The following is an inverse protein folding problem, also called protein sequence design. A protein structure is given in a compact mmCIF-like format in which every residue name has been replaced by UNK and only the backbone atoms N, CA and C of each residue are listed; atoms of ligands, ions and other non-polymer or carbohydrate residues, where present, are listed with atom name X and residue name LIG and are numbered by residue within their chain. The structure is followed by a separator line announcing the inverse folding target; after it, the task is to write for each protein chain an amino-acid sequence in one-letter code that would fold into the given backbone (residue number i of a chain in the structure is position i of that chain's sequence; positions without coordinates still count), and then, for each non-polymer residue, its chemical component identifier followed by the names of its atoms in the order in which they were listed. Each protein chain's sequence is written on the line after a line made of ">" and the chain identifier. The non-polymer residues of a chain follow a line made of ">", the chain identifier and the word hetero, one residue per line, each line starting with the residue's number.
data_IF_920751044139
#
_entry.id   IF_920751044139
#
_cell.length_a   1.000
_cell.length_b   1.000
_cell.length_c   1.000
_cell.angle_alpha   90.00
_cell.angle_beta   90.00
_cell.angle_gamma   90.00
#
_symmetry.space_group_name_H-M   'P 1'
#
loop_
_entity.id
_entity.type
_entity.pdbx_description
1 polymer ?
#
# COMPACT_ATOMS: atom_id res chain seq x y z
N UNK A 1 2.19 4.62 -18.69
CA UNK A 1 1.41 4.46 -17.30
C UNK A 1 1.77 5.77 -16.54
N UNK A 2 2.83 6.81 -16.69
CA UNK A 2 2.92 7.92 -16.05
C UNK A 2 1.99 8.84 -16.60
N UNK A 3 1.11 8.96 -17.30
CA UNK A 3 -0.08 9.54 -17.43
C UNK A 3 -0.76 9.41 -16.84
N UNK A 4 -0.86 8.04 -16.46
CA UNK A 4 -1.95 7.52 -16.06
C UNK A 4 -2.00 8.12 -14.06
N UNK A 5 -0.65 7.99 -13.76
CA UNK A 5 -0.52 8.73 -12.15
C UNK A 5 -0.73 9.99 -12.39
N UNK A 6 -0.22 10.69 -13.55
CA UNK A 6 -0.11 12.11 -13.73
C UNK A 6 -1.60 12.73 -13.81
N UNK A 7 -2.23 11.98 -14.50
CA UNK A 7 -3.60 12.67 -15.38
C UNK A 7 -4.21 13.20 -14.26
N UNK A 8 -3.94 13.46 -13.03
CA UNK A 8 -5.30 14.16 -11.80
C UNK A 8 -4.88 15.03 -11.52
N UNK A 9 -3.44 15.51 -11.83
CA UNK A 9 -2.99 16.87 -11.01
C UNK A 9 -3.97 17.61 -10.42
N UNK A 10 -4.54 18.15 -11.08
CA UNK A 10 -6.27 19.13 -11.36
C UNK A 10 -7.11 18.13 -10.75
N UNK A 11 -7.76 17.65 -10.63
CA UNK A 11 -8.81 17.28 -10.73
C UNK A 11 -9.21 15.73 -9.91
N UNK A 12 -7.90 15.75 -9.11
CA UNK A 12 -7.92 14.32 -8.49
C UNK A 12 -9.38 14.20 -7.52
N UNK A 13 -9.81 12.73 -7.57
CA UNK A 13 -11.39 13.11 -7.27
C UNK A 13 -10.56 11.86 -5.66
N UNK A 14 -9.66 11.48 -6.00
CA UNK A 14 -9.10 10.26 -4.76
C UNK A 14 -7.72 11.00 -4.37
N UNK A 15 -7.89 11.55 -3.44
CA UNK A 15 -6.38 11.90 -2.48
C UNK A 15 -5.27 10.59 -3.00
N UNK A 16 -4.04 11.40 -2.91
CA UNK A 16 -2.95 10.49 -3.57
C UNK A 16 -2.48 9.64 -2.38
N UNK A 17 -2.79 9.62 -1.12
CA UNK A 17 -2.58 9.13 -0.35
C UNK A 17 -3.37 7.68 -0.48
N UNK A 18 -4.96 8.04 -1.05
CA UNK A 18 -5.46 6.25 -1.34
C UNK A 18 -5.08 5.58 -2.30
N UNK A 19 -4.82 6.74 -3.49
CA UNK A 19 -4.26 5.96 -4.58
C UNK A 19 -2.91 5.04 -4.58
N UNK A 20 -1.78 5.45 -3.42
CA UNK A 20 -1.63 4.80 -2.78
C UNK A 20 -1.41 3.36 -2.32
N UNK A 21 -2.50 3.72 -1.36
CA UNK A 21 -2.70 2.41 -0.48
C UNK A 21 -3.82 1.17 -1.88
N UNK A 22 -4.49 1.67 -2.74
CA UNK A 22 -4.56 1.15 -3.58
C UNK A 22 -4.19 0.46 -4.53
N UNK A 23 -3.22 0.61 -5.05
CA UNK A 23 -1.86 0.21 -5.71
C UNK A 23 -1.66 -0.69 -5.35
N UNK A 24 -1.11 -0.37 -3.57
CA UNK A 24 -0.55 -1.41 -3.15
C UNK A 24 -1.61 -2.16 -3.05
N UNK A 25 -2.75 -2.04 -2.59
CA UNK A 25 -3.33 -3.85 -2.37
C UNK A 25 -3.63 -4.37 -3.65
N UNK A 26 -3.71 -3.97 -5.06
CA UNK A 26 -3.75 -4.36 -6.49
C UNK A 26 -1.77 -5.12 -6.20
N UNK A 27 -1.41 -4.90 -5.43
CA UNK A 27 0.83 -5.74 -5.36
C UNK A 27 -0.17 -6.57 -4.78
N UNK A 28 -0.77 -6.88 -3.21
CA UNK A 28 -0.87 -8.01 -2.57
C UNK A 28 -1.45 -8.85 -3.52
N UNK A 29 -2.59 -8.27 -3.58
CA UNK A 29 -3.62 -9.33 -4.75
C UNK A 29 -3.46 -10.00 -5.83
N UNK A 30 -1.90 -9.24 -5.96
CA UNK A 30 -1.71 -10.32 -7.42
C UNK A 30 -0.48 -10.78 -7.17
N UNK A 31 0.00 -10.74 -5.98
CA UNK A 31 1.44 -10.95 -5.42
C UNK A 31 2.69 -10.56 -6.24
N UNK A 32 2.45 -9.33 -6.24
CA UNK A 32 3.57 -8.39 -6.85
C UNK A 32 4.52 -7.66 -6.05
N UNK A 33 5.36 -8.30 -4.89
CA UNK A 33 6.14 -8.05 -3.95
C UNK A 33 6.69 -6.54 -4.33
N UNK A 34 7.26 -5.94 -5.59
CA UNK A 34 7.46 -4.80 -5.24
C UNK A 34 6.59 -3.57 -5.55
N UNK A 35 5.40 -4.02 -6.27
CA UNK A 35 4.26 -2.78 -6.33
C UNK A 35 3.91 -2.78 -4.92
N UNK A 36 3.51 -4.06 -4.19
CA UNK A 36 3.39 -3.53 -2.69
C UNK A 36 4.55 -2.81 -1.68
N UNK A 37 5.67 -3.26 -1.81
CA UNK A 37 6.59 -2.38 -1.09
C UNK A 37 6.12 -0.87 -1.33
N UNK A 38 7.12 -1.11 -2.90
CA UNK A 38 6.84 0.45 -3.37
C UNK A 38 5.67 1.53 -3.04
N UNK A 39 4.55 0.78 -3.65
CA UNK A 39 3.33 1.87 -3.22
C UNK A 39 2.90 1.80 -1.72
N UNK A 40 3.00 1.09 -0.32
CA UNK A 40 3.05 1.19 0.66
C UNK A 40 4.25 2.04 1.04
N UNK A 41 5.18 2.26 0.71
CA UNK A 41 5.89 3.17 1.63
C UNK A 41 5.17 4.62 0.53
N UNK A 42 4.83 4.35 -0.59
CA UNK A 42 4.45 5.86 -0.80
C UNK A 42 3.50 6.64 -0.18
N UNK A 43 2.48 5.27 0.27
CA UNK A 43 1.17 5.25 0.98
C UNK A 43 1.60 6.32 2.11
N UNK A 44 2.27 5.61 3.18
CA UNK A 44 3.17 6.12 4.12
C UNK A 44 3.67 7.55 3.65
N UNK A 45 4.20 7.77 2.73
CA UNK A 45 5.05 9.49 2.19
C UNK A 45 4.00 10.51 2.48
N UNK A 46 2.89 9.97 2.32
CA UNK A 46 1.77 10.69 1.58
C UNK A 46 0.71 10.91 3.05
N UNK A 47 1.19 10.34 3.95
CA UNK A 47 0.06 10.90 4.82
C UNK A 47 -0.93 9.90 5.53
N UNK A 48 -0.45 8.21 4.67
CA UNK A 48 -1.02 7.15 5.32
C UNK A 48 -0.76 6.50 6.58
N UNK A 49 -1.78 5.97 7.30
CA UNK A 49 -0.85 5.72 8.56
C UNK A 49 -0.61 3.69 8.68
N UNK A 50 -0.14 3.65 9.49
CA UNK A 50 0.26 2.13 9.47
C UNK A 50 -1.51 1.19 9.86
N UNK A 51 -1.78 1.59 10.46
CA UNK A 51 -3.23 1.19 10.67
C UNK A 51 -4.18 1.37 9.50
N UNK A 52 -4.23 2.54 8.63
CA UNK A 52 -4.70 2.63 7.33
C UNK A 52 -4.19 1.34 6.39
N UNK A 53 -2.59 0.89 6.47
CA UNK A 53 -2.23 -0.41 5.64
C UNK A 53 -2.76 -1.45 6.38
N UNK A 54 -2.89 -1.19 7.56
CA UNK A 54 -3.51 -3.01 8.03
C UNK A 54 -5.11 -2.78 7.39
N UNK A 55 -5.84 -1.85 7.71
CA UNK A 55 -6.83 -2.37 7.36
C UNK A 55 -7.18 -2.67 5.81
N UNK A 56 -6.61 -2.28 5.07
CA UNK A 56 -6.60 -2.72 3.65
C UNK A 56 -6.16 -4.35 3.40
N UNK A 57 -4.83 -4.38 4.36
CA UNK A 57 -4.68 -5.65 4.42
C UNK A 57 -6.18 -7.05 4.98
N UNK A 58 -6.82 -6.45 6.60
CA UNK A 58 -7.87 -6.62 6.67
C UNK A 58 -8.87 -6.93 5.42
N UNK A 59 -9.06 -5.77 4.21
CA UNK A 59 -10.01 -6.07 3.53
C UNK A 59 -9.85 -7.46 2.51
N UNK A 60 -8.43 -7.00 2.37
CA UNK A 60 -7.84 -8.22 1.19
C UNK A 60 -7.97 -9.87 1.80
N UNK A 61 -7.83 -10.20 3.20
CA UNK A 61 -8.14 -10.99 3.70
C UNK A 61 -9.64 -11.46 3.84
N UNK A 62 -10.17 -10.71 3.41
CA UNK A 62 -11.72 -11.02 3.35
C UNK A 62 -12.29 -11.57 1.97
N UNK A 63 -11.46 -10.67 0.40
CA UNK A 63 -11.51 -10.91 -0.13
C UNK A 63 -10.78 -11.27 -1.14
N UNK A 64 -9.67 -11.85 -0.56
CA UNK A 64 -8.77 -12.25 -1.45
C UNK A 64 -8.01 -13.96 -0.80
N UNK A 65 -8.47 -14.15 0.54
CA UNK A 65 -8.05 -14.99 1.40
C UNK A 65 -6.48 -15.11 1.77
N UNK A 66 -6.47 -15.60 2.87
CA UNK A 66 -5.10 -16.08 3.65
C UNK A 66 -3.45 -16.10 2.86
N UNK A 67 -3.91 -16.87 1.81
CA UNK A 67 -2.71 -17.19 1.10
C UNK A 67 -2.25 -16.00 0.25
N UNK A 68 -2.84 -14.87 0.15
CA UNK A 68 -2.31 -14.36 -0.65
C UNK A 68 -1.64 -13.00 0.31
N UNK A 69 -2.08 -13.26 1.64
CA UNK A 69 -1.47 -12.06 2.83
C UNK A 69 -0.09 -12.38 3.16
N UNK A 70 0.00 -13.91 2.95
CA UNK A 70 1.35 -14.08 3.55
C UNK A 70 2.59 -13.17 3.45
N UNK A 71 2.64 -13.52 2.04
CA UNK A 71 3.70 -12.73 1.50
C UNK A 71 4.00 -11.43 1.71
N UNK A 72 2.67 -10.34 2.20
CA UNK A 72 2.57 -9.14 1.90
C UNK A 72 2.83 -9.15 3.50
N UNK A 73 2.22 -9.76 4.73
CA UNK A 73 2.78 -9.33 6.14
C UNK A 73 4.12 -9.42 6.45
N UNK A 74 5.06 -10.23 5.34
CA UNK A 74 6.17 -10.06 5.96
C UNK A 74 7.05 -9.53 4.84
N UNK A 75 6.69 -8.90 3.45
CA UNK A 75 7.16 -7.95 2.99
C UNK A 75 6.86 -6.59 3.26
N UNK A 76 5.47 -5.97 4.07
CA UNK A 76 5.39 -4.93 4.68
C UNK A 76 5.37 -4.62 5.90
N UNK A 77 5.86 -5.92 6.73
CA UNK A 77 6.46 -6.12 7.81
C UNK A 77 7.77 -5.01 8.39
N UNK A 78 8.71 -5.45 6.92
CA UNK A 78 10.05 -5.07 6.68
C UNK A 78 9.66 -3.66 6.94
N UNK A 79 8.47 -3.10 6.15
CA UNK A 79 8.64 -1.87 6.00
C UNK A 79 7.68 -0.79 7.35
N UNK A 80 6.96 -1.36 8.20
CA UNK A 80 7.39 -1.37 9.01
C UNK A 80 8.50 -0.54 10.46
N UNK A 81 8.95 -1.97 9.99
CA UNK A 81 10.26 -1.80 10.73
C UNK A 81 11.17 -0.80 10.53
N UNK A 82 11.33 -0.44 9.43
CA UNK A 82 12.24 0.59 9.11
C UNK A 82 11.63 2.43 9.30
N UNK A 83 10.03 2.31 8.81
CA UNK A 83 9.17 2.97 9.86
C UNK A 83 9.29 3.33 11.60
N UNK A 84 9.57 2.86 11.84
CA UNK A 84 9.52 2.42 13.34
C UNK A 84 10.66 2.75 13.95
N UNK A 85 11.82 2.19 13.25
CA UNK A 85 13.11 2.98 13.50
C UNK A 85 13.82 3.87 13.61
N UNK A 86 12.74 4.92 11.96
CA UNK A 86 13.21 5.93 11.91
C UNK A 86 12.41 7.27 12.63
N UNK A 87 10.73 6.46 13.43
CA UNK A 87 10.51 6.89 14.86
C UNK A 87 10.89 7.51 16.27
N UNK A 88 12.03 6.55 16.56
CA UNK A 88 13.15 6.60 17.27
C UNK A 88 14.34 7.34 17.37
#
# INVERSE_FOLDING_TARGET
>A
YQQYVNCNKKDISIPRKYRELIVMAVGIATSTETTMKVHGKLALENGATIDEIFEVIRILFFTCGVTKLLPALETLGELFEAVDLEEK
#
